data_IF_628523946406
#
_entry.id   IF_628523946406
#
_cell.length_a   1.000
_cell.length_b   1.000
_cell.length_c   1.000
_cell.angle_alpha   90.00
_cell.angle_beta   90.00
_cell.angle_gamma   90.00
#
_symmetry.space_group_name_H-M   'P 1'
#
loop_
_entity.id
_entity.type
_entity.pdbx_description
1 polymer ?
#
# COMPACT_ATOMS: atom_id res chain seq x y z
N UNK A 1 6.54 -5.28 -5.36
CA UNK A 1 7.15 -6.43 -3.83
C UNK A 1 8.65 -5.93 -3.37
N UNK A 2 8.88 -4.93 -3.64
CA UNK A 2 9.86 -4.34 -2.74
C UNK A 2 9.56 -3.34 -1.27
N UNK A 3 8.63 -2.87 -1.86
CA UNK A 3 7.54 -1.38 -0.64
C UNK A 3 8.05 -0.12 -1.71
N UNK A 4 8.55 -0.18 -2.36
CA UNK A 4 9.00 0.89 -3.05
C UNK A 4 8.05 1.93 -3.77
N UNK A 5 7.90 3.17 -3.53
CA UNK A 5 6.46 4.30 -3.85
C UNK A 5 6.80 4.94 -5.17
N UNK A 6 6.02 4.94 -6.06
CA UNK A 6 6.90 5.77 -6.99
C UNK A 6 6.41 7.72 -6.76
N UNK A 7 7.34 8.14 -7.62
CA UNK A 7 7.24 9.87 -7.59
C UNK A 7 6.14 10.04 -8.47
N UNK A 8 4.65 10.32 -7.83
CA UNK A 8 3.14 10.39 -9.12
C UNK A 8 3.22 11.53 -9.47
N UNK A 9 3.93 12.87 -8.39
CA UNK A 9 4.31 14.01 -8.85
C UNK A 9 5.10 14.34 -10.06
N UNK A 10 6.19 13.60 -10.41
CA UNK A 10 7.50 14.07 -11.47
C UNK A 10 6.95 13.18 -12.39
N UNK A 11 6.05 11.97 -11.84
CA UNK A 11 5.62 11.27 -13.55
C UNK A 11 4.29 12.37 -14.23
N UNK A 12 3.55 12.70 -13.42
CA UNK A 12 2.63 13.68 -14.03
C UNK A 12 3.15 14.67 -14.70
N UNK A 13 3.86 15.34 -14.20
CA UNK A 13 4.82 16.26 -15.00
C UNK A 13 5.37 15.82 -16.46
N UNK A 14 6.23 15.02 -16.13
CA UNK A 14 6.36 14.32 -17.58
C UNK A 14 5.13 13.58 -18.48
N UNK A 15 4.38 13.93 -18.32
CA UNK A 15 3.09 13.14 -18.95
C UNK A 15 2.40 14.31 -19.47
N UNK A 16 2.50 15.53 -18.13
CA UNK A 16 2.09 16.90 -18.69
C UNK A 16 2.93 17.58 -20.03
N UNK A 17 4.08 17.16 -20.18
CA UNK A 17 4.93 18.01 -20.74
C UNK A 17 4.66 17.42 -22.34
N UNK A 18 4.95 15.80 -22.40
CA UNK A 18 4.52 15.29 -23.54
C UNK A 18 3.35 14.75 -23.63
N UNK A 19 1.94 15.41 -22.92
CA UNK A 19 0.87 15.39 -23.88
C UNK A 19 0.30 13.56 -23.63
N UNK A 20 0.90 12.95 -22.64
CA UNK A 20 0.84 11.50 -22.29
C UNK A 20 -0.41 11.44 -21.23
N UNK A 21 -1.26 10.07 -21.56
CA UNK A 21 -2.52 10.20 -20.39
C UNK A 21 -1.58 9.11 -19.13
N UNK A 22 -2.13 9.32 -17.79
CA UNK A 22 -1.70 8.61 -16.85
C UNK A 22 -2.45 7.85 -16.19
N UNK A 23 -2.13 6.44 -15.95
CA UNK A 23 -2.70 5.38 -15.83
C UNK A 23 -2.07 4.85 -14.61
N UNK A 24 -3.04 5.11 -13.49
CA UNK A 24 -2.35 5.09 -11.37
C UNK A 24 -2.86 3.57 -11.07
N UNK A 25 -2.10 2.46 -10.43
CA UNK A 25 -2.44 1.22 -10.30
C UNK A 25 -2.21 1.63 -8.65
N UNK A 26 -3.47 1.95 -7.80
CA UNK A 26 -3.02 2.19 -6.43
C UNK A 26 -3.50 0.74 -5.68
N UNK A 27 -3.76 -0.30 -6.27
CA UNK A 27 -4.38 -1.55 -5.49
C UNK A 27 -3.59 -1.72 -4.55
N UNK A 28 -2.57 -1.51 -3.78
CA UNK A 28 -1.36 -1.57 -2.82
C UNK A 28 -1.48 -0.51 -1.50
N UNK A 29 -2.60 0.49 -2.17
CA UNK A 29 -2.30 1.55 -1.52
C UNK A 29 -3.54 2.15 -1.13
N UNK A 30 -4.67 2.24 -2.06
CA UNK A 30 -6.16 2.31 -1.35
C UNK A 30 -6.53 1.52 -0.30
N UNK A 31 -7.20 2.30 0.89
CA UNK A 31 -7.79 2.16 2.06
C UNK A 31 -5.98 2.07 3.24
N UNK A 32 -5.29 2.30 2.75
CA UNK A 32 -3.73 2.51 3.72
C UNK A 32 -2.86 4.09 3.78
N UNK A 33 -3.32 4.12 2.58
CA UNK A 33 -2.80 5.89 2.16
C UNK A 33 -3.66 6.98 2.28
N UNK A 34 -3.13 8.25 2.63
CA UNK A 34 -3.90 9.75 2.61
C UNK A 34 -4.98 9.76 4.20
N UNK A 35 -5.29 10.64 4.33
CA UNK A 35 -6.37 10.89 5.60
C UNK A 35 -7.73 10.50 4.89
N UNK A 36 -7.81 9.61 3.98
CA UNK A 36 -9.37 8.97 3.83
C UNK A 36 -9.08 7.52 3.47
N UNK A 37 -8.03 6.74 2.60
CA UNK A 37 -7.63 5.73 2.61
C UNK A 37 -7.63 5.64 0.97
N UNK A 38 -7.65 7.09 0.20
CA UNK A 38 -7.48 7.09 -1.08
C UNK A 38 -6.19 6.38 -1.83
N UNK A 39 -5.42 6.45 -1.53
CA UNK A 39 -4.05 5.95 -2.27
C UNK A 39 -2.86 7.05 -1.81
N UNK A 40 -1.57 6.79 -2.35
CA UNK A 40 -0.56 7.42 -2.30
C UNK A 40 -0.89 8.36 -3.12
N UNK A 41 -1.52 9.12 -4.00
CA UNK A 41 -1.83 10.50 -4.69
C UNK A 41 -2.61 10.97 -4.15
N UNK A 42 -3.54 10.79 -2.75
CA UNK A 42 -4.15 11.18 -1.71
C UNK A 42 -3.43 11.81 -1.14
N UNK A 43 -2.05 11.12 -0.48
CA UNK A 43 -1.21 11.30 0.29
C UNK A 43 -0.32 12.19 -0.26
N UNK A 44 0.29 12.60 -1.30
CA UNK A 44 0.93 13.47 -1.74
C UNK A 44 0.52 14.85 -1.34
N UNK A 45 -0.76 15.14 -1.55
CA UNK A 45 -1.58 16.39 -0.93
C UNK A 45 -2.10 16.39 0.49
N UNK A 46 -1.96 15.60 1.64
CA UNK A 46 -2.31 15.04 2.45
C UNK A 46 -3.18 15.92 3.61
N UNK A 47 -2.95 17.03 3.76
CA UNK A 47 -3.44 18.51 4.19
C UNK A 47 -4.90 19.14 3.49
N UNK A 48 -4.71 18.94 2.45
CA UNK A 48 -5.83 19.61 1.12
C UNK A 48 -6.63 18.43 0.96
N UNK A 49 -6.57 17.64 1.10
CA UNK A 49 -7.39 16.15 1.16
C UNK A 49 -7.98 15.84 2.41
N UNK A 50 -7.12 16.18 3.87
CA UNK A 50 -7.57 15.68 5.14
C UNK A 50 -8.71 16.95 5.32
N UNK A 51 -8.60 18.49 5.21
CA UNK A 51 -9.00 19.73 5.25
C UNK A 51 -10.42 19.29 4.23
N UNK A 52 -10.58 19.25 2.67
CA UNK A 52 -11.86 19.29 2.01
C UNK A 52 -12.85 17.50 2.54
N UNK A 53 -12.43 16.73 2.91
CA UNK A 53 -12.77 15.49 3.17
C UNK A 53 -13.17 14.89 1.67
N UNK A 54 -14.46 14.44 1.65
CA UNK A 54 -15.25 13.96 0.38
C UNK A 54 -15.14 14.68 -0.61
N UNK A 55 -14.80 16.14 -0.28
CA UNK A 55 -14.77 17.22 -1.44
C UNK A 55 -13.57 17.28 -2.04
N UNK A 56 -13.37 17.69 -3.14
CA UNK A 56 -12.17 18.38 -4.11
C UNK A 56 -11.99 19.59 -3.46
N UNK A 57 -10.73 19.50 -2.68
CA UNK A 57 -9.67 20.24 -3.07
C UNK A 57 -9.77 21.57 -3.53
N UNK A 58 -9.60 22.54 -2.90
CA UNK A 58 -9.81 23.86 -4.46
C UNK A 58 -8.10 24.47 -4.33
N UNK A 59 -7.35 23.51 -3.64
CA UNK A 59 -6.22 23.88 -3.65
C UNK A 59 -5.07 22.65 -3.37
N UNK A 60 -3.85 22.13 -3.78
CA UNK A 60 -3.23 21.63 -3.47
C UNK A 60 -2.01 21.85 -2.01
N UNK A 61 -1.37 21.30 -1.77
CA UNK A 61 -0.64 21.91 -0.31
C UNK A 61 0.36 22.90 -0.52
N UNK A 62 0.82 22.45 -1.41
CA UNK A 62 1.85 23.68 -2.42
C UNK A 62 1.05 25.61 -3.25
N UNK A 63 -0.20 25.42 -2.79
CA UNK A 63 -1.12 26.56 -3.26
C UNK A 63 -1.37 26.20 -4.77
N UNK A 64 -1.30 25.15 -5.33
CA UNK A 64 -1.78 25.37 -6.84
C UNK A 64 -3.00 24.91 -6.57
N UNK A 65 -3.66 24.88 -8.08
CA UNK A 65 -5.18 24.24 -8.44
C UNK A 65 -5.13 23.37 -8.84
N UNK A 66 -4.64 22.32 -8.44
CA UNK A 66 -4.99 20.86 -8.94
C UNK A 66 -4.00 19.81 -7.86
N UNK A 67 -4.69 18.98 -6.88
CA UNK A 67 -3.74 18.09 -6.45
C UNK A 67 -3.16 17.23 -7.38
N UNK A 68 -2.11 16.08 -6.88
CA UNK A 68 -1.63 15.09 -7.53
C UNK A 68 -2.73 14.24 -7.66
N UNK A 69 -3.35 14.21 -6.92
CA UNK A 69 -4.76 12.81 -7.07
C UNK A 69 -5.69 13.97 -8.11
N UNK A 70 -6.02 14.71 -8.80
CA UNK A 70 -6.22 15.19 -9.78
C UNK A 70 -5.86 15.57 -11.47
N UNK A 71 -4.37 14.99 -11.11
CA UNK A 71 -3.32 14.88 -12.06
C UNK A 71 -3.68 13.61 -12.80
N UNK A 72 -3.92 12.54 -11.90
CA UNK A 72 -3.98 11.21 -12.50
C UNK A 72 -5.17 11.26 -13.30
N UNK A 73 -5.21 10.32 -14.59
CA UNK A 73 -6.29 10.53 -15.58
C UNK A 73 -6.86 9.57 -15.41
N UNK A 74 -6.70 8.39 -14.77
CA UNK A 74 -7.00 6.95 -14.33
C UNK A 74 -6.66 6.02 -13.59
N UNK A 75 -7.10 5.97 -12.14
CA UNK A 75 -6.88 5.00 -10.69
C UNK A 75 -7.34 3.89 -11.10
N UNK A 76 -6.68 2.52 -10.99
CA UNK A 76 -7.06 1.77 -10.40
C UNK A 76 -6.68 0.78 -9.27
N UNK A 77 -7.89 0.29 -8.42
CA UNK A 77 -7.68 0.01 -7.35
C UNK A 77 -8.35 -1.78 -7.27
N UNK A 78 -7.93 -2.26 -5.55
CA UNK A 78 -9.03 -3.67 -5.68
C UNK A 78 -9.40 -3.74 -4.29
N UNK A 79 -11.02 -4.27 -4.19
CA UNK A 79 -11.62 -4.33 -3.31
C UNK A 79 -10.94 -5.62 -2.46
N UNK A 80 -10.15 -6.23 -2.68
CA UNK A 80 -9.37 -7.53 -1.57
C UNK A 80 -7.92 -7.46 -1.38
N UNK A 81 -7.56 -6.04 -1.08
CA UNK A 81 -6.72 -6.13 -0.05
C UNK A 81 -7.07 -5.33 1.50
N UNK A 82 -7.04 -4.21 1.61
CA UNK A 82 -7.01 -3.02 2.17
C UNK A 82 -8.89 -3.57 2.51
N UNK A 83 -9.59 -3.54 1.66
CA UNK A 83 -11.01 -3.48 1.78
C UNK A 83 -11.47 -4.42 2.42
N UNK A 84 -10.86 -5.79 2.59
CA UNK A 84 -11.23 -7.31 2.80
C UNK A 84 -12.44 -7.94 2.01
N UNK A 85 -12.54 -7.36 0.58
CA UNK A 85 -13.49 -8.42 -0.32
C UNK A 85 -12.93 -8.89 -1.01
N UNK A 86 -13.71 -9.08 -2.27
CA UNK A 86 -13.15 -8.96 -3.66
C UNK A 86 -13.81 -8.14 -4.89
N UNK A 87 -12.51 -8.08 -5.69
CA UNK A 87 -13.01 -7.40 -7.28
C UNK A 87 -11.95 -6.21 -7.18
N UNK A 88 -12.22 -5.11 -8.53
CA UNK A 88 -11.49 -4.49 -9.09
C UNK A 88 -12.17 -3.37 -9.52
N UNK A 89 -11.88 -1.87 -9.82
CA UNK A 89 -12.30 -0.87 -10.17
C UNK A 89 -11.34 0.21 -10.82
N UNK A 90 -12.06 0.93 -11.73
CA UNK A 90 -11.30 2.74 -12.13
C UNK A 90 -12.27 3.34 -11.98
N UNK A 91 -11.70 3.93 -11.76
CA UNK A 91 -11.92 5.75 -11.33
C UNK A 91 -11.32 6.85 -12.44
N UNK A 92 -12.13 7.46 -12.77
CA UNK A 92 -11.44 8.24 -14.13
C UNK A 92 -12.50 8.84 -14.27
N UNK A 93 -12.08 10.13 -15.63
CA UNK A 93 -13.19 11.07 -15.99
C UNK A 93 -14.68 10.42 -16.60
N UNK A 94 -15.37 10.98 -16.72
CA UNK A 94 -17.12 10.16 -17.17
C UNK A 94 -16.45 9.65 -18.21
N UNK A 95 -16.26 10.07 -19.38
CA UNK A 95 -15.96 9.76 -20.52
C UNK A 95 -15.16 8.64 -20.74
N UNK A 96 -14.27 8.50 -19.92
CA UNK A 96 -13.14 7.74 -20.25
C UNK A 96 -14.16 6.24 -19.49
N UNK A 97 -14.64 6.73 -18.35
CA UNK A 97 -15.21 5.36 -18.00
C UNK A 97 -16.63 4.78 -19.34
N UNK A 98 -17.38 6.04 -20.06
CA UNK A 98 -18.22 5.21 -20.31
C UNK A 98 -17.80 4.66 -21.51
N UNK A 99 -16.49 5.25 -22.16
CA UNK A 99 -15.99 4.45 -22.57
C UNK A 99 -15.53 2.90 -22.49
N UNK A 100 -14.81 2.82 -21.35
CA UNK A 100 -14.29 1.07 -21.14
C UNK A 100 -15.44 0.50 -20.76
N UNK A 101 -16.42 1.13 -20.15
CA UNK A 101 -17.77 -0.13 -19.95
C UNK A 101 -18.36 0.00 -21.58
N UNK A 102 -18.29 0.20 -22.28
CA UNK A 102 -18.89 0.29 -23.50
C UNK A 102 -17.67 -0.38 -24.49
N UNK A 103 -16.23 -0.30 -24.36
CA UNK A 103 -16.02 -1.36 -24.87
C UNK A 103 -15.01 -2.53 -24.41
N UNK A 104 -14.57 -2.27 -23.10
CA UNK A 104 -14.31 -3.47 -22.59
C UNK A 104 -14.57 -4.85 -22.27
N UNK A 105 -14.33 -6.08 -23.27
CA UNK A 105 -14.71 -7.24 -23.37
C UNK A 105 -14.52 -7.94 -21.71
N UNK A 106 -13.75 -7.85 -21.36
CA UNK A 106 -13.37 -8.31 -19.55
C UNK A 106 -14.41 -7.82 -18.71
N UNK A 107 -15.34 -6.94 -19.13
CA UNK A 107 -16.13 -6.17 -18.30
C UNK A 107 -17.48 -6.84 -18.33
N UNK A 108 -17.97 -6.65 -20.06
CA UNK A 108 -18.88 -6.90 -20.79
C UNK A 108 -19.22 -8.35 -20.65
N UNK A 109 -18.75 -9.24 -20.55
CA UNK A 109 -19.17 -10.66 -21.08
C UNK A 109 -18.27 -11.24 -19.36
N UNK A 110 -19.08 -10.77 -18.65
CA UNK A 110 -18.81 -11.67 -17.42
C UNK A 110 -20.14 -11.59 -16.13
N UNK A 111 -19.91 -12.80 -15.71
CA UNK A 111 -21.04 -12.17 -14.07
C UNK A 111 -20.65 -10.99 -13.18
N UNK A 112 -21.60 -10.32 -13.38
CA UNK A 112 -21.58 -8.91 -12.09
C UNK A 112 -21.09 -9.73 -10.50
N UNK A 113 -20.12 -8.96 -9.84
CA UNK A 113 -20.17 -9.22 -8.05
C UNK A 113 -21.88 -9.34 -7.65
N UNK A 114 -21.67 -10.83 -6.64
CA UNK A 114 -22.66 -10.72 -6.07
C UNK A 114 -23.00 -9.60 -5.09
N UNK A 115 -24.23 -9.01 -5.03
CA UNK A 115 -24.93 -7.37 -3.96
C UNK A 115 -24.14 -7.71 -2.50
N UNK A 116 -24.01 -9.15 -2.04
CA UNK A 116 -23.07 -8.84 -0.74
C UNK A 116 -22.14 -8.73 -0.42
N UNK A 117 -21.45 -8.70 -1.45
CA UNK A 117 -19.69 -8.49 -1.89
C UNK A 117 -19.97 -7.12 -2.01
N UNK A 118 -20.45 -6.84 -2.73
CA UNK A 118 -20.40 -4.94 -3.45
C UNK A 118 -20.86 -4.02 -1.71
N UNK A 119 -22.01 -4.92 -0.74
CA UNK A 119 -22.18 -4.53 0.48
C UNK A 119 -21.35 -4.42 1.76
N UNK A 120 -20.73 -5.74 1.38
CA UNK A 120 -19.49 -5.48 2.32
C UNK A 120 -18.72 -4.50 2.04
N UNK A 121 -17.61 -4.48 0.29
CA UNK A 121 -17.09 -3.35 0.33
C UNK A 121 -17.56 -1.87 0.42
N UNK A 122 -18.64 -1.77 0.13
CA UNK A 122 -19.14 -0.31 0.45
C UNK A 122 -19.14 0.30 1.79
N UNK A 123 -19.75 -1.40 2.90
CA UNK A 123 -19.36 -0.81 4.43
C UNK A 123 -18.14 -0.78 4.85
N UNK A 124 -16.93 -1.39 4.21
CA UNK A 124 -15.09 -1.57 4.29
C UNK A 124 -14.85 0.15 3.94
N UNK A 125 -14.96 -0.03 3.22
CA UNK A 125 -14.75 1.68 2.16
C UNK A 125 -15.20 2.68 3.17
N UNK A 126 -16.62 3.02 3.36
CA UNK A 126 -16.82 4.12 4.49
C UNK A 126 -16.32 4.26 5.33
N UNK A 127 -15.86 2.96 6.22
CA UNK A 127 -15.49 2.24 7.56
C UNK A 127 -14.00 3.07 7.17
N UNK A 128 -13.26 2.52 6.56
CA UNK A 128 -11.20 2.73 6.56
C UNK A 128 -11.47 4.80 6.51
N UNK A 129 -12.53 4.99 5.56
CA UNK A 129 -12.48 6.41 4.86
C UNK A 129 -12.75 7.79 6.27
N UNK A 130 -13.44 7.19 7.56
CA UNK A 130 -13.46 7.31 8.93
C UNK A 130 -12.27 6.90 9.94
N UNK A 131 -11.72 6.39 9.80
CA UNK A 131 -10.59 5.63 10.94
C UNK A 131 -9.53 5.80 10.31
N UNK A 132 -8.71 7.06 10.84
CA UNK A 132 -7.27 7.26 10.18
C UNK A 132 -6.00 6.64 11.19
N UNK A 133 -6.76 6.48 12.19
CA UNK A 133 -6.37 5.69 13.49
C UNK A 133 -5.80 3.74 13.54
N UNK A 134 -6.52 3.31 12.08
CA UNK A 134 -5.92 2.23 11.75
C UNK A 134 -4.85 2.11 10.96
N UNK A 135 -4.86 2.92 9.97
CA UNK A 135 -3.55 3.31 8.94
C UNK A 135 -2.70 3.84 9.93
N UNK A 136 -2.42 4.80 11.03
CA UNK A 136 -1.61 5.15 11.55
C UNK A 136 -0.72 4.45 12.58
N UNK A 137 -1.91 3.31 13.06
CA UNK A 137 -1.33 2.25 14.11
C UNK A 137 -0.23 1.69 13.13
N UNK A 138 -0.89 0.98 11.84
CA UNK A 138 -0.70 -0.03 10.80
C UNK A 138 1.61 0.77 10.56
N UNK A 139 1.20 2.10 10.80
CA UNK A 139 2.70 2.49 9.99
C UNK A 139 3.29 2.70 11.57
N UNK A 140 2.98 3.12 12.18
CA UNK A 140 3.80 2.24 13.64
C UNK A 140 4.26 1.17 14.05
N UNK A 141 3.32 0.00 13.99
CA UNK A 141 3.86 -1.41 13.96
C UNK A 141 4.81 -1.81 12.66
N UNK A 142 4.68 -1.16 11.77
CA UNK A 142 5.29 -1.15 10.40
C UNK A 142 7.00 -0.57 10.94
N UNK A 143 6.98 0.47 10.99
CA UNK A 143 8.35 0.81 11.62
C UNK A 143 8.98 0.27 12.57
N UNK A 144 8.20 0.33 13.98
CA UNK A 144 8.52 -0.69 14.93
C UNK A 144 9.41 -2.43 14.15
N UNK A 145 9.34 -3.09 13.52
CA UNK A 145 9.45 -4.06 12.72
C UNK A 145 10.65 -3.50 11.52
N UNK A 146 10.49 -3.03 11.37
CA UNK A 146 11.51 -2.77 10.50
C UNK A 146 12.50 -1.91 11.26
N UNK A 147 12.86 -1.65 12.20
CA UNK A 147 13.47 -0.72 13.04
C UNK A 147 14.20 -1.60 13.98
N UNK A 148 13.46 -2.10 14.72
CA UNK A 148 14.01 -3.86 14.90
C UNK A 148 15.14 -5.21 14.72
N UNK A 149 14.74 -5.37 13.22
CA UNK A 149 14.98 -6.03 12.12
C UNK A 149 16.58 -5.42 12.02
N UNK A 150 16.75 -3.90 11.97
CA UNK A 150 17.67 -3.08 11.11
C UNK A 150 18.77 -3.48 12.58
N UNK A 151 18.16 -3.37 13.84
CA UNK A 151 19.06 -3.16 15.09
C UNK A 151 19.21 -4.67 15.01
N UNK A 152 18.67 -5.78 14.41
CA UNK A 152 19.08 -7.31 14.61
C UNK A 152 20.51 -7.78 13.32
N UNK A 153 20.10 -6.78 12.39
CA UNK A 153 21.12 -6.52 10.78
C UNK A 153 20.24 -7.91 10.14
N UNK A 154 19.23 -7.52 10.28
CA UNK A 154 18.10 -8.77 9.37
C UNK A 154 18.25 -7.37 8.23
N UNK A 155 18.22 -8.48 7.19
CA UNK A 155 18.60 -7.51 5.91
C UNK A 155 16.85 -7.33 5.40
N UNK A 156 16.14 -6.13 5.81
CA UNK A 156 15.28 -5.69 4.88
C UNK A 156 15.51 -5.00 3.99
N UNK A 157 14.94 -4.86 2.80
CA UNK A 157 14.93 -4.49 1.57
C UNK A 157 14.59 -2.57 2.20
N UNK A 158 14.88 -1.70 2.04
CA UNK A 158 15.03 -0.29 2.51
C UNK A 158 13.67 0.39 1.18
N UNK A 159 12.69 0.84 2.19
CA UNK A 159 11.53 1.27 1.74
C UNK A 159 10.71 1.95 2.21
N UNK A 160 9.66 2.96 1.80
CA UNK A 160 9.03 4.10 2.28
C UNK A 160 7.51 3.25 2.95
N UNK A 161 7.29 2.21 2.54
CA UNK A 161 5.59 1.44 2.49
C UNK A 161 5.54 0.89 3.53
N UNK A 162 4.46 0.45 3.94
CA UNK A 162 3.80 -1.03 4.67
C UNK A 162 4.56 -2.12 4.91
N UNK A 163 5.22 -2.31 3.36
CA UNK A 163 5.61 -3.96 3.57
C UNK A 163 7.14 -3.77 4.38
N UNK A 164 7.21 -5.22 4.60
CA UNK A 164 8.58 -5.36 5.03
C UNK A 164 9.19 -6.54 4.80
N UNK A 165 10.07 -6.12 3.46
CA UNK A 165 10.45 -7.55 1.95
C UNK A 165 11.91 -7.54 3.27
N UNK A 166 12.07 -8.97 4.01
CA UNK A 166 13.51 -9.53 4.43
C UNK A 166 13.85 -10.49 3.32
N UNK A 167 15.21 -9.73 2.43
CA UNK A 167 16.20 -10.47 1.77
C UNK A 167 16.93 -11.76 2.03
N UNK A 168 16.28 -12.51 1.56
CA UNK A 168 16.86 -14.32 1.76
C UNK A 168 18.14 -14.40 0.65
N UNK A 169 18.03 -13.93 -0.94
CA UNK A 169 18.08 -14.05 -2.02
C UNK A 169 18.76 -15.69 -2.44
N UNK A 170 17.71 -16.88 -1.89
CA UNK A 170 17.64 -18.36 -2.36
C UNK A 170 16.41 -18.56 -2.05
N UNK A 171 16.00 -19.57 -3.02
CA UNK A 171 15.02 -20.21 -3.18
C UNK A 171 14.55 -20.98 -2.32
N UNK A 172 15.29 -22.09 -2.35
CA UNK A 172 15.14 -22.81 -1.27
C UNK A 172 15.31 -22.72 0.32
N UNK A 173 16.22 -21.78 0.49
CA UNK A 173 16.40 -20.81 1.89
C UNK A 173 15.10 -20.24 2.03
N UNK A 174 14.51 -19.37 1.24
CA UNK A 174 13.47 -18.55 1.46
C UNK A 174 12.26 -19.47 1.97
N UNK A 175 12.02 -20.72 1.08
CA UNK A 175 10.41 -21.51 1.55
C UNK A 175 11.04 -22.42 3.15
N UNK A 176 12.68 -22.67 3.11
CA UNK A 176 12.91 -23.17 4.49
C UNK A 176 12.49 -22.51 5.89
N UNK A 177 13.05 -21.31 5.38
CA UNK A 177 12.57 -20.21 6.84
C UNK A 177 11.25 -19.62 6.97
N UNK A 178 10.13 -19.80 6.21
CA UNK A 178 8.92 -20.13 6.22
C UNK A 178 8.64 -21.40 6.61
N UNK A 179 8.46 -22.72 5.91
CA UNK A 179 8.46 -23.48 7.04
C UNK A 179 8.97 -23.80 8.10
N UNK A 180 10.34 -22.85 8.90
CA UNK A 180 10.40 -23.29 10.22
C UNK A 180 9.44 -21.98 11.10
N UNK A 181 9.24 -21.12 10.10
CA UNK A 181 8.60 -20.11 11.38
C UNK A 181 6.84 -20.49 11.41
N UNK A 182 6.71 -21.16 10.48
CA UNK A 182 5.41 -22.28 10.49
C UNK A 182 5.21 -23.04 11.53
N UNK A 183 6.16 -24.37 11.28
CA UNK A 183 5.83 -25.19 11.97
C UNK A 183 6.92 -25.36 13.36
N UNK A 184 7.60 -24.58 13.56
CA UNK A 184 8.28 -24.35 15.04
C UNK A 184 7.94 -23.23 15.99
N UNK A 185 7.62 -21.90 15.08
CA UNK A 185 7.02 -20.55 15.42
C UNK A 185 5.66 -20.59 15.20
N UNK A 186 4.92 -21.40 14.74
CA UNK A 186 3.13 -20.92 14.56
C UNK A 186 2.91 -19.76 14.42
N UNK A 187 4.18 -19.12 13.13
CA UNK A 187 3.94 -17.96 12.29
C UNK A 187 3.67 -18.16 11.29
N UNK A 188 2.86 -17.87 10.42
CA UNK A 188 3.30 -17.86 8.75
C UNK A 188 3.26 -16.71 7.92
N UNK A 189 4.63 -16.56 7.65
CA UNK A 189 5.04 -15.64 6.58
C UNK A 189 5.85 -16.28 5.17
N UNK A 190 4.99 -15.99 4.32
CA UNK A 190 4.93 -16.70 3.04
C UNK A 190 6.41 -16.38 2.48
N UNK A 191 7.13 -17.51 1.52
CA UNK A 191 8.45 -17.21 1.15
C UNK A 191 7.62 -16.83 -0.26
N UNK A 192 8.34 -15.40 -0.73
CA UNK A 192 8.28 -15.07 -1.91
C UNK A 192 9.57 -15.20 -3.22
N UNK A 193 9.25 -16.49 -4.14
CA UNK A 193 10.21 -16.81 -4.96
C UNK A 193 9.49 -16.66 -6.49
N UNK A 194 10.81 -17.06 -7.55
CA UNK A 194 10.65 -16.46 -9.09
C UNK A 194 8.99 -17.29 -9.11
N UNK A 195 8.18 -16.96 -10.09
CA UNK A 195 8.35 -15.34 -11.01
C UNK A 195 7.80 -14.34 -10.32
N UNK A 196 7.33 -14.01 -9.11
CA UNK A 196 6.87 -13.04 -8.30
C UNK A 196 7.94 -11.85 -7.79
N UNK A 197 9.10 -12.67 -7.79
CA UNK A 197 10.27 -11.93 -7.92
C UNK A 197 11.29 -12.75 -8.48
N UNK A 198 12.80 -11.43 -8.91
CA UNK A 198 13.78 -11.73 -9.61
C UNK A 198 14.55 -13.18 -9.06
N UNK A 199 14.84 -13.76 -10.01
CA UNK A 199 15.75 -15.07 -9.31
C UNK A 199 16.90 -14.37 -8.29
N UNK A 200 17.67 -14.70 -7.09
CA UNK A 200 18.35 -13.98 -6.65
C UNK A 200 17.77 -13.20 -5.44
N UNK A 201 16.81 -12.57 -5.19
CA UNK A 201 15.83 -11.76 -4.73
C UNK A 201 14.86 -12.32 -4.03
N UNK A 202 14.79 -13.68 -3.72
CA UNK A 202 13.87 -14.31 -3.15
C UNK A 202 13.62 -13.99 -1.46
N UNK A 203 12.74 -13.70 -0.98
CA UNK A 203 12.56 -12.94 0.08
C UNK A 203 11.46 -13.28 0.92
N UNK A 204 11.18 -13.11 2.44
CA UNK A 204 10.27 -13.48 2.89
C UNK A 204 9.06 -11.89 3.31
N UNK A 205 8.16 -11.70 2.93
CA UNK A 205 7.07 -10.42 2.96
C UNK A 205 6.44 -10.41 3.81
N UNK A 206 6.71 -9.65 4.78
CA UNK A 206 5.73 -9.62 6.33
C UNK A 206 4.94 -8.09 5.98
N UNK A 207 3.87 -7.88 6.52
CA UNK A 207 2.92 -6.56 6.02
C UNK A 207 2.39 -6.71 7.52
N UNK A 208 2.68 -6.02 8.67
CA UNK A 208 2.18 -5.85 9.44
C UNK A 208 0.53 -4.85 9.48
N UNK A 209 -0.18 -5.01 10.57
CA UNK A 209 -1.82 -4.87 10.27
C UNK A 209 -1.84 -3.77 11.71
N UNK A 210 -2.49 -3.11 11.86
CA UNK A 210 -2.97 -2.49 12.97
C UNK A 210 -3.64 -3.39 14.33
N UNK A 211 -3.54 -4.59 14.50
CA UNK A 211 -3.72 -5.37 15.13
C UNK A 211 -2.29 -6.51 15.85
N UNK A 212 -1.37 -6.13 14.85
CA UNK A 212 -0.07 -6.74 15.00
C UNK A 212 0.71 -5.86 15.94
N UNK A 213 0.12 -5.46 17.47
CA UNK A 213 0.72 -4.74 18.65
C UNK A 213 2.13 -5.36 18.88
N UNK A 214 2.84 -4.10 19.64
CA UNK A 214 4.58 -4.71 19.65
C UNK A 214 4.32 -6.10 20.46
N UNK A 215 3.54 -6.76 21.26
CA UNK A 215 4.15 -7.73 21.97
C UNK A 215 4.29 -8.93 20.96
N UNK A 216 3.15 -9.10 19.98
CA UNK A 216 2.81 -10.13 18.64
C UNK A 216 4.58 -9.65 18.10
N UNK A 217 4.70 -8.50 17.83
CA UNK A 217 5.16 -8.02 16.72
C UNK A 217 7.02 -8.96 17.64
N UNK A 218 7.23 -8.65 18.70
CA UNK A 218 8.48 -8.81 19.70
C UNK A 218 8.25 -10.56 19.09
N UNK A 219 7.30 -11.34 19.45
CA UNK A 219 7.50 -12.40 18.97
C UNK A 219 7.94 -13.22 17.62
N UNK A 220 7.30 -12.17 16.36
CA UNK A 220 7.86 -12.32 15.50
C UNK A 220 9.05 -12.21 15.37
N UNK A 221 9.77 -11.16 15.64
CA UNK A 221 11.33 -10.37 15.81
C UNK A 221 11.95 -11.85 16.03
N UNK A 222 11.54 -12.31 17.83
CA UNK A 222 12.45 -13.41 17.83
C UNK A 222 12.23 -14.51 16.90
N UNK A 223 11.23 -14.79 16.59
CA UNK A 223 11.55 -15.99 15.58
C UNK A 223 12.22 -15.81 14.71
N UNK A 224 11.80 -14.64 13.68
CA UNK A 224 12.75 -14.60 12.61
C UNK A 224 14.35 -14.80 12.62
N UNK A 225 14.79 -13.88 14.36
CA UNK A 225 16.05 -13.74 14.51
C UNK A 225 16.60 -15.09 14.61
N UNK A 226 15.79 -16.38 15.16
CA UNK A 226 16.38 -17.65 15.48
C UNK A 226 16.01 -18.34 14.12
N UNK A 227 15.27 -18.15 13.17
CA UNK A 227 15.48 -18.50 12.01
C UNK A 227 17.01 -18.76 10.91
N UNK A 228 17.26 -17.09 10.65
CA UNK A 228 18.30 -16.36 10.43
C UNK A 228 19.45 -17.03 11.15
N UNK A 229 19.51 -17.41 12.68
CA UNK A 229 20.50 -17.85 13.59
C UNK A 229 20.65 -19.53 12.71
N UNK A 230 19.39 -20.30 12.66
CA UNK A 230 19.37 -21.71 12.42
C UNK A 230 19.72 -21.97 11.10
N UNK A 231 19.61 -21.36 10.12
CA UNK A 231 19.72 -21.50 8.38
C UNK A 231 20.92 -20.67 8.21
N UNK A 232 21.39 -20.33 8.64
CA UNK A 232 22.93 -19.12 9.09
C UNK A 232 22.64 -18.13 7.55
N UNK A 233 21.33 -17.67 7.85
CA UNK A 233 20.84 -16.64 6.67
C UNK A 233 22.06 -15.56 6.71
N UNK A 234 22.45 -14.80 5.48
CA UNK A 234 23.06 -13.72 5.50
C UNK A 234 22.27 -12.85 5.56
N UNK A 235 22.66 -11.98 7.13
CA UNK A 235 23.11 -10.20 7.36
C UNK A 235 23.34 -9.35 6.54
N UNK A 236 22.74 -7.96 6.86
CA UNK A 236 23.36 -6.84 6.24
C UNK A 236 24.57 -6.88 6.00
N UNK A 237 25.91 -7.12 6.96
CA UNK A 237 26.92 -7.46 6.66
C UNK A 237 27.56 -8.16 5.76
N UNK A 238 27.12 -9.18 5.79
CA UNK A 238 27.38 -10.27 4.46
C UNK A 238 26.67 -9.82 3.44
N UNK A 239 25.83 -8.85 3.32
CA UNK A 239 25.31 -8.20 1.62
C UNK A 239 26.79 -7.39 1.69
N UNK A 240 26.99 -6.03 2.28
CA UNK A 240 27.38 -5.56 2.41
C UNK A 240 29.08 -5.54 1.97
N UNK A 241 29.41 -7.07 2.03
CA UNK A 241 30.65 -7.64 1.95
C UNK A 241 31.00 -8.12 0.49
N UNK A 242 29.55 -8.32 0.11
CA UNK A 242 29.59 -9.06 -1.17
C UNK A 242 29.00 -7.53 -2.37
N UNK A 243 28.79 -6.29 -1.53
CA UNK A 243 28.51 -5.11 -2.72
C UNK A 243 27.53 -4.93 -2.78
N UNK A 244 26.52 -5.29 -2.10
CA UNK A 244 25.31 -5.36 -0.98
C UNK A 244 24.19 -5.13 -2.52
N UNK A 245 22.91 -5.62 -2.28
CA UNK A 245 21.79 -5.86 -3.45
C UNK A 245 20.32 -4.83 -2.60
N UNK A 246 20.06 -4.74 -3.59
CA UNK A 246 18.59 -3.83 -3.57
C UNK A 246 18.96 -2.62 -2.83
N UNK A 247 19.56 -2.04 -2.04
CA UNK A 247 19.71 -1.08 -1.02
C UNK A 247 20.37 -1.99 -0.13
N UNK A 248 20.25 -3.19 0.51
CA UNK A 248 20.78 -3.42 1.03
C UNK A 248 22.44 -3.84 0.90
N UNK A 249 22.89 -2.77 2.43
CA UNK A 249 24.65 -2.83 2.28
C UNK A 249 25.43 -2.79 1.16
N UNK A 250 24.54 -2.04 0.34
CA UNK A 250 25.13 -1.21 -0.88
C UNK A 250 25.64 -0.12 -0.46
N UNK A 251 26.85 0.38 -1.00
CA UNK A 251 27.65 1.64 0.07
C UNK A 251 27.03 3.01 -0.88
N UNK A 252 26.71 3.73 -0.68
CA UNK A 252 26.11 5.20 -0.75
C UNK A 252 24.71 5.29 -0.99
N UNK A 253 23.84 4.15 -0.83
CA UNK A 253 22.66 4.00 -1.31
C UNK A 253 21.79 4.87 -0.04
N UNK A 254 21.32 5.82 -0.62
CA UNK A 254 20.38 7.19 -0.03
C UNK A 254 18.70 6.17 0.06
N UNK A 255 18.47 5.89 1.55
CA UNK A 255 17.25 5.62 1.85
C UNK A 255 16.22 6.57 1.46
N UNK A 256 14.98 6.31 0.50
CA UNK A 256 13.65 7.41 0.83
C UNK A 256 13.30 7.61 2.33
N UNK A 257 12.95 8.56 2.86
CA UNK A 257 12.08 8.85 4.20
C UNK A 257 10.78 8.09 4.31
N UNK A 258 10.37 7.75 5.16
CA UNK A 258 8.83 7.25 5.32
C UNK A 258 7.93 8.43 4.49
N UNK A 259 6.99 8.22 4.08
CA UNK A 259 5.79 8.77 3.58
C UNK A 259 4.97 9.39 5.00
N UNK A 260 4.64 8.75 5.93
CA UNK A 260 4.57 9.73 7.11
C UNK A 260 5.15 10.03 8.02
N UNK A 261 4.87 11.50 7.99
CA UNK A 261 5.40 12.27 8.73
C UNK A 261 5.09 12.24 10.79
N UNK A 262 6.07 12.69 11.71
CA UNK A 262 5.29 12.54 13.14
C UNK A 262 3.91 12.97 13.00
N UNK A 263 3.51 14.66 12.57
CA UNK A 263 2.28 14.82 12.90
C UNK A 263 1.15 14.19 12.33
N UNK A 264 1.60 13.35 11.20
CA UNK A 264 0.55 12.91 10.45
C UNK A 264 0.28 12.00 11.43
N UNK A 265 1.43 11.17 11.90
CA UNK A 265 0.95 9.77 12.68
C UNK A 265 0.51 10.04 14.32
N UNK A 266 0.16 11.01 14.79
CA UNK A 266 -0.46 11.92 15.72
C UNK A 266 -1.71 11.85 15.77
N UNK A 267 -2.31 11.91 14.53
CA UNK A 267 -3.84 12.43 14.01
C UNK A 267 -4.66 11.30 14.49
N UNK A 268 -6.05 11.81 15.06
CA UNK A 268 -7.13 10.90 15.67
C UNK A 268 -8.18 10.92 14.41
N UNK A 269 -9.65 10.14 14.84
CA UNK A 269 -10.58 10.08 13.59
C UNK A 269 -11.22 11.63 14.02
N UNK A 270 -10.71 12.27 14.83
CA UNK A 270 -11.46 13.33 15.55
C UNK A 270 -11.03 14.46 14.54
N UNK A 271 -9.58 14.72 14.20
CA UNK A 271 -8.94 15.35 13.11
C UNK A 271 -9.46 14.97 11.76
N UNK A 272 -10.32 14.49 11.29
CA UNK A 272 -10.88 13.98 10.19
C UNK A 272 -11.90 15.39 9.79
N UNK A 273 -12.31 15.90 8.43
CA UNK A 273 -13.57 16.64 7.84
C UNK A 273 -14.77 15.93 8.31
N UNK A 274 -15.54 16.59 8.89
CA UNK A 274 -17.00 15.66 9.50
C UNK A 274 -17.79 14.90 8.02
N UNK A 275 -17.42 15.50 7.22
CA UNK A 275 -18.18 15.16 5.78
C UNK A 275 -17.74 13.89 5.47
N UNK A 276 -16.47 13.16 5.96
CA UNK A 276 -16.11 11.69 5.80
C UNK A 276 -16.79 10.65 6.33
N UNK A 277 -17.95 10.91 7.62
CA UNK A 277 -18.92 10.20 8.51
C UNK A 277 -19.93 10.36 7.25
N UNK A 278 -20.99 9.22 7.32
CA UNK A 278 -21.87 8.92 6.74
C UNK A 278 -22.57 10.09 5.45
N UNK A 279 -21.42 10.43 4.43
CA UNK A 279 -22.09 11.22 3.50
C UNK A 279 -22.96 10.45 2.63
N UNK A 280 -23.84 11.55 2.57
CA UNK A 280 -25.12 11.49 1.32
C UNK A 280 -24.28 11.56 -0.05
N UNK A 281 -24.17 10.16 -0.75
CA UNK A 281 -23.27 10.46 -1.92
C UNK A 281 -24.71 10.23 -3.01
N UNK A 282 -24.70 11.19 -3.76
CA UNK A 282 -26.14 11.12 -4.75
C UNK A 282 -25.67 10.03 -5.68
N UNK A 283 -26.73 8.82 -5.64
CA UNK A 283 -26.47 7.60 -7.09
C UNK A 283 -25.97 8.67 -8.36
N UNK A 284 -24.87 8.32 -9.07
CA UNK A 284 -24.88 7.96 -10.45
C UNK A 284 -26.06 7.50 -11.27
N UNK A 285 -26.35 8.42 -12.12
CA UNK A 285 -26.81 7.55 -13.49
C UNK A 285 -26.41 6.34 -13.42
N UNK A 286 -26.95 5.28 -13.80
CA UNK A 286 -27.02 4.01 -13.76
C UNK A 286 -26.86 3.55 -15.50
N UNK A 287 -26.10 2.91 -16.00
CA UNK A 287 -26.02 2.77 -17.50
C UNK A 287 -27.46 2.11 -18.25
N UNK A 288 -28.60 2.03 -17.50
CA UNK A 288 -29.84 1.97 -17.94
C UNK A 288 -30.43 3.25 -17.81
N UNK A 289 -29.76 4.59 -17.51
CA UNK A 289 -30.02 5.64 -17.88
C UNK A 289 -31.44 6.27 -16.53
N UNK A 290 -31.65 5.23 -15.94
CA UNK A 290 -32.73 5.30 -15.13
C UNK A 290 -32.04 6.54 -13.62
N UNK A 291 -32.86 6.97 -13.17
CA UNK A 291 -32.70 7.37 -11.83
C UNK A 291 -33.69 6.93 -11.06
N UNK A 292 -33.08 5.85 -9.52
CA UNK A 292 -33.59 5.96 -8.70
C UNK A 292 -33.98 6.89 -7.68
#
# INVERSE_FOLDING_TARGET
MAGSVADIEKICDLADKYGALTFLDEVHAVGLYGPHGAGVAEHCDFESHRASGIATPKTNDKGGAKTVMDRVDMITGTLGKSFGSVGGYVAASRKLIDWFRSFAPGFIFTTTLPPSVMAGATAAIRYQRCHIDLRTSQQKHTMYVKKAFHELGIPVIPNPSHIVPVLIGNADLAKQASDILINKHQIYVQAINFPTVARGTERLRITPTPGHTNDLSDILINAVDDVFNELQLPRVRDWESQGGLLGVGESGFVEESNLWTSSQLSLTNDDLNPNVRDPIVKQLEVSSGIKQ
#
